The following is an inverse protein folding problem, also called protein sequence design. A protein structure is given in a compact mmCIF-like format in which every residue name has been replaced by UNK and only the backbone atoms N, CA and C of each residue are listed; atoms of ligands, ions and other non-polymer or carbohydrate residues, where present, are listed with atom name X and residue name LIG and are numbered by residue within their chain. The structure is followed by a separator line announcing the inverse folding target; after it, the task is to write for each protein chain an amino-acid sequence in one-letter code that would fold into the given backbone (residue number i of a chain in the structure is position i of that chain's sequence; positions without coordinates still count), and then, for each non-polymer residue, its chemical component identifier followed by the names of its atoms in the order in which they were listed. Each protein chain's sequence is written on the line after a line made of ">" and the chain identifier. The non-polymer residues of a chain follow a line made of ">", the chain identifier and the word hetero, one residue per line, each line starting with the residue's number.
data_IF_629284966036
#
_entry.id   IF_629284966036
#
_cell.length_a   1.000
_cell.length_b   1.000
_cell.length_c   1.000
_cell.angle_alpha   90.00
_cell.angle_beta   90.00
_cell.angle_gamma   90.00
#
_symmetry.space_group_name_H-M   'P 1'
#
loop_
_entity.id
_entity.type
_entity.pdbx_description
1 polymer ?
#
# COMPACT_ATOMS: atom_id res chain seq x y z
N UNK A 1 29.63 -14.06 3.45
CA UNK A 1 28.81 -13.74 4.26
C UNK A 1 27.98 -14.23 4.55
N UNK A 2 26.67 -13.25 5.07
CA UNK A 2 25.78 -13.94 6.26
C UNK A 2 25.19 -14.32 5.64
N UNK A 3 24.18 -15.75 6.16
CA UNK A 3 23.52 -16.60 6.14
C UNK A 3 21.85 -16.20 6.69
N UNK A 4 20.86 -16.51 6.08
CA UNK A 4 19.56 -16.20 6.51
C UNK A 4 18.77 -17.57 6.79
N UNK A 5 18.12 -17.29 7.25
CA UNK A 5 17.15 -18.75 7.49
C UNK A 5 15.98 -18.93 6.29
N UNK A 6 15.49 -17.79 6.21
CA UNK A 6 14.40 -17.88 4.71
C UNK A 6 14.37 -16.46 3.99
N UNK A 7 14.60 -16.71 2.85
CA UNK A 7 14.55 -15.75 1.45
C UNK A 7 12.72 -15.59 0.92
N UNK A 8 12.02 -14.64 1.27
CA UNK A 8 10.62 -13.99 0.52
C UNK A 8 10.15 -13.38 0.12
N UNK A 9 9.61 -13.29 -0.63
CA UNK A 9 9.06 -12.41 -1.56
C UNK A 9 7.58 -11.84 -1.36
N UNK A 10 7.81 -10.23 -1.63
CA UNK A 10 5.76 -10.16 -1.63
C UNK A 10 5.17 -10.85 -2.48
N UNK A 11 5.85 -10.82 -3.68
CA UNK A 11 4.74 -11.69 -5.33
C UNK A 11 4.48 -12.83 -5.05
N UNK A 12 5.25 -13.86 -3.75
CA UNK A 12 4.34 -14.90 -3.18
C UNK A 12 3.09 -14.69 -2.48
N UNK A 13 2.82 -13.39 -1.98
CA UNK A 13 1.91 -12.75 -1.33
C UNK A 13 0.55 -12.06 -1.89
N UNK A 14 0.88 -12.21 -3.12
CA UNK A 14 -0.60 -10.95 -3.89
C UNK A 14 -1.67 -11.18 -3.85
N UNK A 15 -2.00 -12.70 -4.20
CA UNK A 15 -3.37 -13.38 -4.01
C UNK A 15 -3.94 -13.06 -2.38
N UNK A 16 -2.76 -13.24 -1.65
CA UNK A 16 -3.30 -13.11 -0.10
C UNK A 16 -3.50 -11.12 -0.09
N UNK A 17 -2.16 -10.48 -0.48
CA UNK A 17 -2.65 -8.85 -0.51
C UNK A 17 -4.09 -8.40 -1.05
N UNK A 18 -4.28 -9.05 -2.08
CA UNK A 18 -5.42 -8.86 -2.90
C UNK A 18 -6.47 -9.04 -2.63
N UNK A 19 -7.02 -10.40 -1.60
CA UNK A 19 -8.19 -10.82 -0.79
C UNK A 19 -8.30 -9.57 0.06
N UNK A 20 -7.12 -9.51 1.19
CA UNK A 20 -7.14 -8.11 2.11
C UNK A 20 -7.66 -6.99 1.16
N UNK A 21 -7.22 -6.51 0.19
CA UNK A 21 -7.55 -5.19 -0.42
C UNK A 21 -9.33 -5.56 -0.80
N UNK A 22 -9.41 -6.45 -1.55
CA UNK A 22 -11.21 -6.97 -1.67
C UNK A 22 -11.74 -6.35 -0.31
N UNK A 23 -11.56 -7.29 0.99
CA UNK A 23 -11.38 -7.03 1.99
C UNK A 23 -11.86 -5.68 2.62
N UNK A 24 -10.95 -4.78 2.13
CA UNK A 24 -11.04 -3.27 2.93
C UNK A 24 -12.10 -2.55 1.78
N UNK A 25 -12.25 -2.99 0.43
CA UNK A 25 -13.72 -2.66 0.16
C UNK A 25 -14.86 -2.77 0.16
N UNK A 26 -14.96 -4.16 1.34
CA UNK A 26 -15.96 -4.71 1.42
C UNK A 26 -16.59 -3.51 2.92
N UNK A 27 -15.80 -3.49 3.53
CA UNK A 27 -15.90 -2.40 4.79
C UNK A 27 -15.77 -1.22 4.45
N UNK A 28 -16.05 -0.93 3.35
CA UNK A 28 -15.62 0.49 3.07
C UNK A 28 -14.75 1.14 3.74
N UNK A 29 -13.52 0.62 3.84
CA UNK A 29 -11.98 0.94 4.14
C UNK A 29 -11.18 1.36 2.97
N UNK A 30 -11.96 1.11 1.52
CA UNK A 30 -11.22 1.42 0.16
C UNK A 30 -11.93 1.92 -0.43
N UNK A 31 -11.28 3.02 -1.46
CA UNK A 31 -12.45 3.28 -2.60
C UNK A 31 -11.66 3.05 -3.87
N UNK A 32 -12.82 2.68 -5.35
CA UNK A 32 -11.50 3.02 -6.50
C UNK A 32 -11.85 4.62 -6.54
N UNK A 33 -10.42 4.84 -6.85
CA UNK A 33 -10.42 6.53 -7.33
C UNK A 33 -10.29 6.54 -9.25
N UNK A 34 -11.03 7.50 -9.91
CA UNK A 34 -10.90 7.73 -11.43
C UNK A 34 -10.15 9.01 -11.87
N UNK A 35 -9.65 9.23 -10.64
CA UNK A 35 -9.11 10.70 -11.06
C UNK A 35 -7.74 10.43 -11.43
N UNK A 36 -7.13 11.51 -12.30
CA UNK A 36 -5.56 11.37 -12.79
C UNK A 36 -4.55 11.63 -11.55
N UNK A 37 -2.84 10.50 -11.31
CA UNK A 37 -2.25 11.27 -10.55
C UNK A 37 -2.40 12.84 -10.13
N UNK A 38 -2.00 13.74 -11.41
CA UNK A 38 -2.03 14.76 -10.97
C UNK A 38 -3.27 15.40 -10.16
N UNK A 39 -4.36 15.01 -10.70
CA UNK A 39 -5.70 15.62 -9.73
C UNK A 39 -5.59 14.98 -8.17
N UNK A 40 -5.29 13.80 -8.32
CA UNK A 40 -4.54 13.35 -6.63
C UNK A 40 -3.77 13.73 -5.65
N UNK A 41 -2.90 14.28 -6.65
CA UNK A 41 -1.58 14.95 -5.87
C UNK A 41 -2.31 16.05 -5.81
N UNK A 42 -2.88 17.33 -6.32
CA UNK A 42 -3.44 17.75 -6.17
C UNK A 42 -4.35 18.65 -4.73
N UNK A 43 -5.12 17.44 -4.82
CA UNK A 43 -6.02 17.09 -3.51
C UNK A 43 -5.39 16.91 -2.47
N UNK A 44 -4.37 16.14 -2.11
CA UNK A 44 -3.76 15.72 -1.13
C UNK A 44 -2.81 16.74 -0.31
N UNK A 45 -3.34 18.53 -0.78
CA UNK A 45 -2.96 19.09 -0.16
C UNK A 45 -1.49 20.01 0.24
N UNK A 46 -1.10 20.45 1.68
CA UNK A 46 0.07 20.26 1.78
C UNK A 46 0.61 20.21 3.57
N UNK A 47 1.40 20.12 4.01
CA UNK A 47 1.56 20.03 5.40
C UNK A 47 0.58 21.28 6.33
N UNK A 48 0.51 22.41 5.88
CA UNK A 48 -0.48 23.18 6.42
C UNK A 48 -1.75 23.01 6.07
N UNK A 49 -1.97 22.66 4.97
CA UNK A 49 -3.42 22.92 4.39
C UNK A 49 -4.00 21.41 4.12
N UNK A 50 -5.24 21.43 4.51
CA UNK A 50 -5.79 19.98 4.82
C UNK A 50 -6.03 19.90 2.90
N UNK A 51 -6.37 18.40 3.09
CA UNK A 51 -6.66 17.65 1.52
C UNK A 51 -8.11 18.13 1.70
N UNK A 52 -8.05 17.72 -0.02
CA UNK A 52 -9.68 17.61 -0.42
C UNK A 52 -10.27 16.09 -0.85
N UNK A 53 -11.29 16.24 -0.36
CA UNK A 53 -12.11 14.36 -0.75
C UNK A 53 -11.86 14.50 -2.50
N UNK A 54 -11.93 12.92 -2.78
CA UNK A 54 -12.14 12.50 -4.02
C UNK A 54 -13.73 12.76 -4.81
N UNK A 55 -13.69 13.30 -5.55
CA UNK A 55 -15.17 12.60 -5.51
C UNK A 55 -15.88 11.65 -5.81
N UNK A 56 -14.81 10.34 -6.19
CA UNK A 56 -15.15 8.93 -6.04
C UNK A 56 -15.38 8.23 -4.91
N UNK A 57 -14.92 9.35 -3.46
CA UNK A 57 -15.06 8.44 -2.35
C UNK A 57 -15.94 7.99 -1.58
N UNK A 58 -16.72 8.45 -2.06
CA UNK A 58 -17.99 7.62 -1.83
C UNK A 58 -18.69 7.07 -2.81
N UNK A 59 -18.06 6.50 -3.81
CA UNK A 59 -18.09 5.44 -5.12
C UNK A 59 -18.94 4.51 -4.23
N UNK A 60 -20.16 3.58 -4.57
CA UNK A 60 -20.38 2.16 -3.50
C UNK A 60 -19.35 1.51 -3.50
N UNK A 61 -19.41 0.51 -2.77
CA UNK A 61 -18.63 -0.71 -2.49
C UNK A 61 -18.63 -1.80 -3.59
N UNK A 62 -19.80 -1.81 -3.93
CA UNK A 62 -19.94 -2.87 -5.07
C UNK A 62 -19.44 -2.61 -6.27
N UNK A 63 -19.96 -1.49 -6.74
CA UNK A 63 -19.33 -1.01 -7.91
C UNK A 63 -17.33 -0.71 -7.88
N UNK A 64 -16.95 -0.16 -6.76
CA UNK A 64 -15.44 -0.25 -6.15
C UNK A 64 -14.58 -1.71 -6.89
N UNK A 65 -15.79 -3.13 -5.99
CA UNK A 65 -15.11 -4.15 -5.92
C UNK A 65 -15.35 -4.95 -7.67
N UNK A 66 -16.59 -4.52 -8.35
CA UNK A 66 -16.16 -4.85 -9.45
C UNK A 66 -15.17 -4.30 -10.62
N UNK A 67 -15.14 -2.50 -10.34
CA UNK A 67 -13.94 -1.85 -10.80
C UNK A 67 -12.81 -2.50 -10.53
N UNK A 68 -12.66 -2.95 -9.61
CA UNK A 68 -11.08 -3.88 -8.76
C UNK A 68 -10.86 -4.82 -9.55
N UNK A 69 -11.65 -6.23 -9.59
CA UNK A 69 -11.51 -6.95 -10.39
C UNK A 69 -11.56 -6.85 -11.76
N UNK A 70 -11.94 -5.24 -12.36
CA UNK A 70 -11.90 -5.78 -14.01
C UNK A 70 -10.74 -5.11 -14.06
N UNK A 71 -9.70 -4.13 -13.08
CA UNK A 71 -8.43 -3.58 -13.46
C UNK A 71 -7.62 -5.11 -13.22
N UNK A 72 -7.49 -5.93 -12.16
CA UNK A 72 -7.19 -7.58 -12.03
C UNK A 72 -7.22 -8.45 -13.00
N UNK A 73 -8.09 -8.33 -13.81
CA UNK A 73 -8.33 -8.96 -15.45
C UNK A 73 -8.10 -8.27 -16.23
N UNK A 74 -7.36 -7.01 -16.46
CA UNK A 74 -6.78 -6.32 -17.15
C UNK A 74 -7.87 -5.51 -18.21
N UNK A 75 -9.16 -5.36 -17.46
CA UNK A 75 -10.28 -5.00 -18.56
C UNK A 75 -10.31 -3.47 -18.49
N UNK A 76 -9.60 -2.74 -17.61
CA UNK A 76 -9.47 -1.38 -17.72
C UNK A 76 -8.10 -0.71 -18.22
N UNK A 77 -7.92 0.25 -18.84
CA UNK A 77 -7.02 1.29 -18.91
C UNK A 77 -5.75 1.20 -17.95
N UNK A 78 -4.17 0.92 -18.28
CA UNK A 78 -3.85 1.84 -16.96
C UNK A 78 -3.56 2.96 -16.83
N UNK A 79 -3.83 3.39 -15.62
CA UNK A 79 -3.61 4.75 -14.71
C UNK A 79 -5.26 4.90 -15.03
N UNK A 80 -6.07 4.76 -15.55
CA UNK A 80 -7.69 4.87 -15.99
C UNK A 80 -8.33 4.69 -13.89
N UNK A 81 -7.65 3.76 -13.29
CA UNK A 81 -7.93 3.48 -12.00
C UNK A 81 -7.08 3.27 -11.05
N UNK A 82 -7.31 3.60 -9.47
CA UNK A 82 -6.61 3.58 -8.53
C UNK A 82 -7.13 3.06 -7.44
N UNK A 83 -6.47 2.31 -6.58
CA UNK A 83 -7.78 1.66 -5.48
C UNK A 83 -6.85 2.59 -4.44
N UNK A 84 -7.74 3.74 -3.44
CA UNK A 84 -7.07 3.84 -2.56
C UNK A 84 -8.00 3.30 -1.42
N UNK A 85 -6.64 3.38 0.03
CA UNK A 85 -7.36 3.99 1.72
C UNK A 85 -8.40 4.73 1.72
N UNK A 86 -9.29 4.81 2.32
CA UNK A 86 -10.55 6.19 2.90
C UNK A 86 -9.82 5.91 4.39
N UNK A 87 -9.44 7.18 4.70
CA UNK A 87 -8.50 7.37 6.22
C UNK A 87 -9.12 8.61 6.26
N UNK A 88 -8.34 9.86 5.96
CA UNK A 88 -8.77 11.16 6.69
C UNK A 88 -8.13 11.96 5.53
N UNK A 89 -8.49 13.28 5.23
CA UNK A 89 -8.25 13.94 4.03
C UNK A 89 -7.49 14.87 5.04
N UNK A 90 -7.86 15.08 6.32
CA UNK A 90 -7.26 16.11 7.05
C UNK A 90 -6.57 15.63 7.91
N UNK A 91 -5.89 14.78 7.84
CA UNK A 91 -4.95 14.27 8.91
C UNK A 91 -3.72 15.41 8.74
N UNK A 92 -3.10 15.69 9.84
CA UNK A 92 -1.43 16.39 9.64
C UNK A 92 -0.43 15.76 8.83
N UNK A 93 -0.69 14.59 9.13
CA UNK A 93 0.20 13.87 8.92
C UNK A 93 -0.29 13.09 7.18
N UNK A 94 0.79 13.78 5.90
CA UNK A 94 -0.31 14.17 5.02
C UNK A 94 0.06 11.87 3.95
N UNK A 95 0.72 11.47 4.79
CA UNK A 95 1.06 10.02 4.66
C UNK A 95 -0.53 9.42 4.51
N UNK A 96 -1.46 9.90 5.76
CA UNK A 96 -2.79 8.95 5.92
C UNK A 96 -4.06 10.01 4.80
N UNK A 97 -3.79 10.63 3.97
CA UNK A 97 -4.84 11.30 3.10
C UNK A 97 -4.78 10.36 2.06
N UNK A 98 -5.47 9.42 2.57
CA UNK A 98 -6.43 8.46 1.54
C UNK A 98 -5.31 7.75 0.12
N UNK A 99 -4.14 7.03 0.75
CA UNK A 99 -3.00 6.86 -0.01
C UNK A 99 -3.24 5.35 -0.98
N UNK A 100 -2.77 5.87 -2.60
CA UNK A 100 -2.95 4.63 -3.19
C UNK A 100 -2.47 3.15 -2.27
N UNK A 101 -3.25 2.46 -2.69
CA UNK A 101 -2.54 0.90 -2.28
C UNK A 101 -2.67 -0.37 -3.30
N UNK A 102 -3.39 0.27 -4.55
CA UNK A 102 -3.33 -0.77 -5.58
C UNK A 102 -3.02 0.25 -6.97
N UNK A 103 -2.08 -0.32 -8.24
CA UNK A 103 -2.50 0.50 -9.50
C UNK A 103 -2.09 -0.59 -10.46
N UNK A 104 -2.73 0.06 -11.68
CA UNK A 104 -2.05 -1.00 -13.09
C UNK A 104 -1.04 -0.60 -13.66
N UNK A 105 -0.10 -1.65 -14.10
CA UNK A 105 1.25 -1.46 -14.74
C UNK A 105 0.64 -2.24 -15.83
N UNK A 106 1.74 -1.93 -16.73
CA UNK A 106 1.90 -2.64 -18.14
C UNK A 106 3.04 -3.20 -18.19
N UNK A 107 3.34 -3.92 -17.52
CA UNK A 107 4.76 -4.75 -17.42
C UNK A 107 4.78 -6.01 -16.97
N UNK A 108 5.70 -7.25 -17.47
CA UNK A 108 6.12 -8.17 -17.25
C UNK A 108 6.62 -8.18 -15.64
N UNK A 109 6.23 -8.70 -14.44
CA UNK A 109 6.60 -9.31 -13.26
C UNK A 109 7.90 -10.05 -13.30
N UNK A 110 9.18 -9.65 -13.08
CA UNK A 110 10.37 -11.01 -13.09
C UNK A 110 10.19 -12.29 -12.67
N UNK A 111 9.23 -12.29 -11.53
CA UNK A 111 9.25 -13.85 -11.15
C UNK A 111 7.25 -14.23 -11.35
N UNK A 112 6.57 -13.37 -11.32
CA UNK A 112 5.12 -13.66 -11.69
C UNK A 112 4.62 -13.61 -13.42
N UNK A 113 5.26 -12.73 -14.06
CA UNK A 113 5.07 -12.92 -15.54
C UNK A 113 3.99 -12.10 -15.75
N UNK A 114 3.19 -12.50 -16.37
CA UNK A 114 1.98 -11.72 -16.80
C UNK A 114 0.53 -11.89 -16.15
N UNK A 115 0.59 -12.67 -14.83
CA UNK A 115 -0.36 -13.34 -14.32
C UNK A 115 -0.72 -12.16 -13.31
N UNK A 116 -0.38 -10.82 -13.21
CA UNK A 116 -0.79 -9.77 -12.68
C UNK A 116 -1.02 -8.67 -13.28
N UNK A 117 -2.06 -7.80 -13.47
CA UNK A 117 -2.18 -6.53 -13.94
C UNK A 117 -2.22 -5.62 -13.22
N UNK A 118 -2.55 -5.75 -11.93
CA UNK A 118 -2.41 -4.59 -11.15
C UNK A 118 -0.75 -4.61 -10.01
N UNK A 119 -0.61 -4.06 -9.38
CA UNK A 119 0.48 -4.03 -8.34
C UNK A 119 0.39 -3.02 -7.12
N UNK A 120 -0.06 -3.86 -6.04
CA UNK A 120 0.28 -3.33 -4.60
C UNK A 120 1.06 -1.97 -4.55
N UNK A 121 1.10 -0.82 -3.87
CA UNK A 121 2.04 -0.34 -3.57
C UNK A 121 2.91 -0.71 -2.34
N UNK A 122 4.16 0.24 -2.07
CA UNK A 122 5.00 -0.40 -1.12
C UNK A 122 4.27 -0.14 0.38
N UNK A 123 3.87 0.84 0.91
CA UNK A 123 3.19 1.08 2.11
C UNK A 123 2.05 -0.04 2.24
N UNK A 124 1.33 -0.65 1.34
CA UNK A 124 -0.22 -1.58 1.37
C UNK A 124 1.65 -3.11 1.86
N UNK A 125 1.86 -3.27 0.94
CA UNK A 125 2.98 -4.71 1.16
C UNK A 125 3.92 -4.73 1.85
N UNK A 126 4.12 -3.77 2.88
CA UNK A 126 5.95 -4.23 3.97
C UNK A 126 5.03 -4.31 5.22
N UNK A 127 4.14 -4.01 5.85
CA UNK A 127 3.40 -4.57 6.74
C UNK A 127 2.75 -5.99 7.03
N UNK A 128 1.98 -6.01 5.78
CA UNK A 128 1.24 -7.25 5.26
C UNK A 128 1.96 -8.27 5.51
N UNK A 129 3.26 -7.79 4.13
CA UNK A 129 4.59 -9.55 3.96
C UNK A 129 4.96 -9.58 5.25
N UNK A 130 5.28 -8.97 5.99
CA UNK A 130 5.87 -8.87 7.09
C UNK A 130 5.11 -9.70 8.41
N UNK A 131 3.97 -9.75 8.47
CA UNK A 131 2.63 -10.30 9.12
C UNK A 131 2.78 -11.57 8.54
N UNK A 132 2.93 -12.17 7.87
CA UNK A 132 2.42 -13.15 7.01
C UNK A 132 3.89 -14.08 7.34
N UNK A 133 4.94 -13.50 7.17
CA UNK A 133 5.89 -14.12 7.48
C UNK A 133 6.33 -14.04 9.24
N UNK A 134 5.42 -13.87 10.06
CA UNK A 134 5.75 -13.61 11.24
C UNK A 134 6.51 -13.03 11.70
N UNK A 135 7.27 -11.91 11.33
CA UNK A 135 8.39 -10.68 11.37
C UNK A 135 7.75 -10.19 12.79
N UNK A 136 8.86 -9.75 13.65
CA UNK A 136 8.14 -9.42 15.04
C UNK A 136 8.95 -7.39 14.89
N UNK A 137 9.81 -7.20 13.74
CA UNK A 137 10.40 -6.17 13.64
C UNK A 137 10.46 -5.75 12.46
N UNK A 138 9.73 -4.79 12.09
CA UNK A 138 9.63 -4.66 10.34
C UNK A 138 10.80 -3.24 10.40
N UNK A 139 11.78 -3.60 9.69
CA UNK A 139 12.60 -3.07 9.50
C UNK A 139 12.66 -1.82 8.43
N UNK A 140 13.19 -0.53 8.67
CA UNK A 140 13.41 0.38 7.38
C UNK A 140 13.80 1.29 7.85
N UNK A 141 14.26 2.53 7.20
CA UNK A 141 15.12 3.79 7.00
C UNK A 141 13.89 4.88 7.53
N UNK A 142 15.03 5.83 8.00
CA UNK A 142 14.29 7.11 8.69
C UNK A 142 13.44 8.02 8.09
N UNK A 143 13.26 7.79 6.53
CA UNK A 143 12.36 8.32 5.73
C UNK A 143 11.16 7.95 6.10
N UNK A 144 10.86 6.45 6.40
CA UNK A 144 9.60 5.88 6.72
C UNK A 144 8.65 6.44 7.98
N UNK A 145 9.58 7.04 9.03
CA UNK A 145 8.73 7.63 10.33
C UNK A 145 7.50 8.01 10.38
N UNK A 146 6.96 8.40 9.20
CA UNK A 146 5.65 9.39 8.96
C UNK A 146 4.89 8.02 8.45
N UNK A 147 5.44 6.89 8.07
CA UNK A 147 4.40 6.12 7.15
C UNK A 147 4.10 4.88 8.58
N UNK A 148 4.56 5.06 10.11
CA UNK A 148 4.72 4.11 10.49
C UNK A 148 2.79 4.23 11.02
N UNK A 149 2.42 5.27 11.55
CA UNK A 149 0.62 5.13 11.56
C UNK A 149 0.25 4.42 10.30
N UNK A 150 0.37 5.22 9.01
CA UNK A 150 -0.50 4.18 8.05
C UNK A 150 0.16 2.33 7.81
N UNK A 151 1.07 2.09 8.34
CA UNK A 151 1.38 0.54 8.60
C UNK A 151 0.35 0.14 9.63
N UNK A 152 0.64 1.04 10.86
CA UNK A 152 -0.39 -0.24 11.85
C UNK A 152 -1.93 0.67 11.87
N UNK A 153 -2.32 1.22 10.85
CA UNK A 153 -3.51 1.21 10.40
C UNK A 153 -3.78 0.32 9.42
N UNK A 154 -3.56 -0.04 8.29
CA UNK A 154 -3.27 -1.24 7.61
C UNK A 154 -3.26 -2.88 8.31
N UNK A 155 -2.45 -2.92 9.08
CA UNK A 155 -2.44 -4.67 9.92
C UNK A 155 -3.62 -4.09 10.86
N UNK A 156 -4.34 -3.23 11.57
CA UNK A 156 -5.13 -3.45 12.04
C UNK A 156 -6.52 -3.22 11.02
N UNK A 157 -6.93 -3.10 10.11
CA UNK A 157 -7.98 -2.93 8.79
C UNK A 157 -8.06 -4.27 8.40
N UNK A 158 -6.56 -5.01 8.41
CA UNK A 158 -7.33 -6.18 7.44
C UNK A 158 -7.36 -7.45 8.25
N UNK A 159 -7.93 -7.16 9.78
CA UNK A 159 -9.27 -8.06 10.69
C UNK A 159 -8.12 -8.95 12.11
N UNK A 160 -8.85 -9.33 12.44
CA UNK A 160 -7.83 -9.63 13.87
C UNK A 160 -7.07 -10.41 13.35
N UNK A 161 -5.32 -10.33 13.59
CA UNK A 161 -4.42 -11.02 13.33
C UNK A 161 -3.84 -12.40 14.42
N UNK A 162 -3.40 -12.85 13.96
CA UNK A 162 -2.80 -14.29 14.73
C UNK A 162 -1.60 -14.57 14.46
N UNK A 163 -0.80 -15.01 15.95
CA UNK A 163 0.53 -14.93 16.44
C UNK A 163 0.91 -13.15 16.30
N UNK A 164 2.54 -13.30 16.02
CA UNK A 164 3.15 -12.50 15.92
C UNK A 164 2.30 -10.50 14.98
N UNK A 165 1.98 -9.65 15.81
CA UNK A 165 1.77 -8.41 15.22
C UNK A 165 3.02 -7.85 14.63
N UNK A 166 4.17 -7.31 13.66
CA UNK A 166 5.09 -6.81 13.55
C UNK A 166 5.07 -5.52 13.79
N UNK A 167 6.09 -4.60 14.01
CA UNK A 167 5.86 -3.43 14.23
C UNK A 167 7.52 -2.60 13.72
N UNK A 168 6.96 -1.69 12.94
CA UNK A 168 7.72 -0.95 12.05
C UNK A 168 9.19 -0.58 13.27
N UNK A 169 10.05 -0.47 12.87
CA UNK A 169 11.55 0.19 13.49
C UNK A 169 12.18 0.94 12.40
N UNK A 170 12.21 2.13 12.36
CA UNK A 170 13.07 2.98 11.72
C UNK A 170 14.93 2.98 11.77
N UNK A 171 15.89 2.92 11.19
CA UNK A 171 16.91 3.13 11.56
C UNK A 171 18.01 3.96 10.69
N UNK A 172 18.34 5.04 11.13
CA UNK A 172 19.69 6.13 10.63
C UNK A 172 20.04 5.07 9.84
N UNK A 173 20.73 5.93 8.54
CA UNK A 173 21.66 5.36 7.36
C UNK A 173 23.11 5.42 8.24
N UNK A 174 24.08 4.08 8.11
CA UNK A 174 25.32 4.05 8.53
C UNK A 174 25.83 4.83 7.66
N UNK A 175 26.26 5.98 8.19
CA UNK A 175 27.58 6.64 7.39
C UNK A 175 29.45 6.44 7.98
N UNK A 176 30.11 6.03 6.70
CA UNK A 176 31.11 5.50 7.33
C UNK A 176 32.23 6.79 5.82
N UNK A 177 33.75 7.13 7.43
CA UNK A 177 34.17 7.82 6.05
C UNK A 177 35.03 7.21 5.37
N UNK A 178 34.95 7.56 4.16
CA UNK A 178 35.99 7.37 3.08
C UNK A 178 35.28 6.13 2.36
N UNK A 179 34.15 5.80 2.35
CA UNK A 179 33.12 4.97 1.51
C UNK A 179 31.93 5.65 1.85
N UNK A 180 31.46 4.88 0.51
CA UNK A 180 30.01 5.51 0.17
C UNK A 180 29.14 4.35 0.59
N UNK A 181 28.28 4.18 1.59
CA UNK A 181 26.78 3.21 1.68
C UNK A 181 26.02 3.23 0.96
N UNK A 182 25.57 2.30 0.30
CA UNK A 182 24.35 2.37 -0.18
C UNK A 182 22.90 1.40 0.41
#
# INVERSE_FOLDING_TARGET
>A
GFKWDQECYASDYFKKLYDWAVSLIEKNLAYIDSQSSQEIASQKGTPTKEGTPSLFRERPKEESGKIFKDMFEGKTKPGEHVLRAKINMSSPNMVMRDPVIYRSIISNHHRTGNAWKIYPMYDWTHGESDYIEQVSHSLCTLEFEPHRELYDWFLDSIGPLKGVRPKQREFSRLNLSYTITS
#
